data_IF_947060055557
#
_entry.id   IF_947060055557
#
_cell.length_a   1.000
_cell.length_b   1.000
_cell.length_c   1.000
_cell.angle_alpha   90.00
_cell.angle_beta   90.00
_cell.angle_gamma   90.00
#
_symmetry.space_group_name_H-M   'P 1'
#
loop_
_entity.id
_entity.type
_entity.pdbx_description
1 polymer ?
#
# COMPACT_ATOMS: atom_id res chain seq x y z
N UNK A 1 -8.94 18.56 12.46
CA UNK A 1 -8.27 19.01 11.54
C UNK A 1 -9.56 18.46 10.30
N UNK A 2 -10.28 19.25 10.03
CA UNK A 2 -11.82 19.36 8.77
C UNK A 2 -11.33 18.65 7.44
N UNK A 3 -12.33 17.47 8.10
CA UNK A 3 -11.68 16.45 6.68
C UNK A 3 -11.90 16.46 5.24
N UNK A 4 -11.17 17.01 4.51
CA UNK A 4 -11.66 17.55 3.03
C UNK A 4 -12.95 16.56 2.79
N UNK A 5 -13.84 17.11 1.96
CA UNK A 5 -14.76 16.39 1.63
C UNK A 5 -14.87 15.85 0.00
N UNK A 6 -15.18 14.39 0.63
CA UNK A 6 -14.75 13.20 -0.48
C UNK A 6 -15.75 13.82 -1.72
N UNK A 7 -16.69 14.54 -1.99
CA UNK A 7 -17.98 14.90 -2.90
C UNK A 7 -17.94 15.68 -3.81
N UNK A 8 -16.70 16.42 -3.87
CA UNK A 8 -16.78 17.57 -4.75
C UNK A 8 -16.20 16.54 -6.33
N UNK A 9 -17.29 16.26 -7.13
CA UNK A 9 -16.47 15.91 -8.63
C UNK A 9 -15.81 16.88 -9.38
N UNK A 10 -15.92 18.19 -9.07
CA UNK A 10 -14.82 18.56 -9.80
C UNK A 10 -13.31 19.29 -9.20
N UNK A 11 -13.38 18.46 -7.81
CA UNK A 11 -11.61 17.85 -7.50
C UNK A 11 -10.77 17.68 -7.80
N UNK A 12 -9.75 17.75 -8.28
CA UNK A 12 -8.86 16.96 -9.17
C UNK A 12 -7.85 16.77 -8.25
N UNK A 13 -7.75 15.10 -9.02
CA UNK A 13 -6.67 14.32 -7.47
C UNK A 13 -5.30 14.30 -7.34
N UNK A 14 -4.85 14.30 -6.04
CA UNK A 14 -3.70 14.93 -6.24
C UNK A 14 -2.74 14.08 -5.75
N UNK A 15 -1.61 13.94 -6.30
CA UNK A 15 -0.93 12.54 -6.42
C UNK A 15 0.75 12.91 -5.79
N UNK A 16 1.13 12.09 -5.00
CA UNK A 16 2.48 11.70 -4.56
C UNK A 16 3.11 10.95 -4.93
N UNK A 17 4.31 10.86 -5.60
CA UNK A 17 5.48 9.89 -6.06
C UNK A 17 7.21 9.91 -5.54
N UNK A 18 7.55 9.05 -5.32
CA UNK A 18 9.30 9.40 -5.29
C UNK A 18 9.87 8.37 -6.46
N UNK A 19 8.80 7.92 -7.26
CA UNK A 19 9.61 7.13 -8.48
C UNK A 19 9.56 8.58 -9.42
N UNK A 20 10.64 8.83 -10.60
CA UNK A 20 10.52 9.31 -11.67
C UNK A 20 10.89 8.40 -12.95
N UNK A 21 9.81 7.58 -12.77
CA UNK A 21 9.99 6.86 -13.95
C UNK A 21 8.67 6.88 -14.73
N UNK A 22 8.43 5.68 -15.36
CA UNK A 22 6.53 5.58 -16.07
C UNK A 22 5.49 5.86 -14.89
N UNK A 23 5.68 5.79 -13.59
CA UNK A 23 4.67 5.50 -12.88
C UNK A 23 4.48 7.36 -12.52
N UNK A 24 5.59 7.97 -12.94
CA UNK A 24 5.29 10.10 -13.05
C UNK A 24 4.72 10.29 -14.27
N UNK A 25 4.93 9.75 -15.51
CA UNK A 25 4.22 9.98 -16.01
C UNK A 25 3.21 9.60 -16.52
N UNK A 26 2.39 8.14 -15.92
CA UNK A 26 1.23 7.48 -16.20
C UNK A 26 0.40 8.66 -14.89
N UNK A 27 1.16 9.22 -14.28
CA UNK A 27 0.22 10.41 -13.26
C UNK A 27 0.11 11.25 -13.79
N UNK A 28 0.99 11.91 -14.56
CA UNK A 28 0.76 13.12 -15.22
C UNK A 28 0.02 12.95 -16.44
N UNK A 29 -0.31 12.21 -17.09
CA UNK A 29 -1.34 11.77 -18.76
C UNK A 29 -2.44 12.07 -17.69
N UNK A 30 -3.03 11.71 -16.59
CA UNK A 30 -4.20 11.58 -16.37
C UNK A 30 -5.24 13.21 -15.97
N UNK A 31 -5.89 13.30 -16.52
CA UNK A 31 -6.74 14.76 -16.69
C UNK A 31 -6.93 15.14 -15.11
N UNK A 32 -6.65 16.15 -14.49
CA UNK A 32 -6.99 16.84 -13.34
C UNK A 32 -6.16 16.01 -12.43
N UNK A 33 -4.90 15.42 -12.84
CA UNK A 33 -4.24 14.81 -11.70
C UNK A 33 -3.30 16.10 -11.32
N UNK A 34 -2.64 16.63 -10.02
CA UNK A 34 -1.40 17.24 -9.75
C UNK A 34 -0.62 16.48 -9.09
N UNK A 35 0.67 16.99 -9.46
CA UNK A 35 1.84 16.67 -8.34
C UNK A 35 1.89 17.49 -6.97
N UNK A 36 2.02 16.73 -5.79
CA UNK A 36 1.91 17.81 -4.61
C UNK A 36 3.31 17.19 -3.76
N UNK A 37 3.93 18.43 -3.29
CA UNK A 37 5.29 18.28 -2.54
C UNK A 37 4.10 17.90 -0.76
N UNK A 38 3.23 18.65 -0.71
CA UNK A 38 3.09 17.92 0.82
C UNK A 38 2.99 16.66 1.23
N UNK A 39 3.30 16.80 2.45
CA UNK A 39 3.61 15.52 3.39
C UNK A 39 2.56 14.97 3.54
N UNK A 40 1.32 15.98 3.88
CA UNK A 40 -0.18 15.48 4.59
C UNK A 40 -1.52 15.54 3.27
N UNK A 41 -1.26 16.79 2.26
CA UNK A 41 -1.57 17.18 1.54
C UNK A 41 -2.10 16.02 0.60
N UNK A 42 -2.26 15.08 0.03
CA UNK A 42 -2.42 14.29 -1.40
C UNK A 42 -3.24 13.44 -0.83
N UNK A 43 -4.16 12.95 -2.12
CA UNK A 43 -4.98 11.81 -2.04
C UNK A 43 -4.25 10.54 -2.70
N UNK A 44 -3.73 10.06 -3.38
CA UNK A 44 -2.90 8.90 -3.74
C UNK A 44 -1.49 8.85 -3.42
N UNK A 45 -0.64 8.33 -2.86
CA UNK A 45 1.13 8.03 -2.89
C UNK A 45 1.49 6.87 -3.39
N UNK A 46 2.27 6.79 -4.13
CA UNK A 46 2.99 6.20 -5.11
C UNK A 46 4.45 5.87 -4.23
N UNK A 47 4.56 4.67 -3.77
CA UNK A 47 5.86 4.70 -2.66
C UNK A 47 6.56 3.71 -2.92
N UNK A 48 7.98 4.08 -2.93
CA UNK A 48 8.77 2.56 -3.32
C UNK A 48 8.56 1.90 -1.86
N UNK A 49 9.57 0.56 -1.82
CA UNK A 49 9.35 -0.27 -0.64
C UNK A 49 10.09 0.46 0.19
N UNK A 50 11.87 0.79 0.10
CA UNK A 50 12.35 1.39 1.08
C UNK A 50 11.55 2.71 2.16
N UNK A 51 11.16 3.76 1.30
CA UNK A 51 10.38 4.61 1.92
C UNK A 51 9.27 4.09 2.91
N UNK A 52 8.50 2.94 2.37
CA UNK A 52 7.48 2.17 3.30
C UNK A 52 7.98 1.72 4.48
N UNK A 53 9.34 1.11 4.29
CA UNK A 53 9.82 0.72 5.31
C UNK A 53 10.16 1.73 6.16
N UNK A 54 10.26 2.57 6.28
CA UNK A 54 10.66 3.76 7.22
C UNK A 54 9.29 4.12 8.13
N UNK A 55 8.59 4.48 6.78
CA UNK A 55 7.29 5.49 7.35
C UNK A 55 6.55 4.78 7.55
N UNK A 56 5.83 3.46 7.33
CA UNK A 56 4.36 2.99 7.36
C UNK A 56 4.13 2.81 8.78
N UNK A 57 5.22 2.73 9.86
CA UNK A 57 4.82 2.32 11.25
C UNK A 57 4.14 3.86 11.92
N UNK A 58 4.53 5.11 11.20
CA UNK A 58 4.31 6.44 12.07
C UNK A 58 3.40 7.05 10.93
N UNK A 59 2.99 6.62 9.65
CA UNK A 59 1.73 7.53 9.03
C UNK A 59 0.30 7.09 9.55
N UNK A 60 -0.42 8.26 9.55
CA UNK A 60 -1.86 8.25 10.17
C UNK A 60 -2.10 9.10 8.83
N UNK A 61 -3.08 7.52 8.14
CA UNK A 61 -3.58 8.12 6.72
C UNK A 61 -5.01 8.49 6.98
N UNK A 62 -5.53 9.76 6.11
CA UNK A 62 -7.04 9.93 6.20
C UNK A 62 -7.48 8.90 5.73
N UNK A 63 -9.01 8.68 5.92
CA UNK A 63 -9.47 8.29 5.28
C UNK A 63 -9.81 8.25 3.59
N UNK A 64 -9.77 9.39 2.92
CA UNK A 64 -9.52 9.69 1.27
C UNK A 64 -8.11 9.17 0.77
N UNK A 65 -6.85 9.09 2.03
CA UNK A 65 -5.86 8.93 1.18
C UNK A 65 -5.61 7.19 0.94
N UNK A 66 -4.96 6.87 -0.13
CA UNK A 66 -4.46 5.83 -0.39
C UNK A 66 -2.74 5.51 -0.83
N UNK A 67 -2.19 4.45 -0.18
CA UNK A 67 -0.97 3.95 -0.70
C UNK A 67 -0.85 2.36 -1.72
N UNK A 68 0.09 2.32 -2.05
CA UNK A 68 0.12 1.13 -3.44
C UNK A 68 0.37 -0.25 -2.42
N UNK A 69 0.71 -0.20 -1.01
CA UNK A 69 1.33 -1.43 -0.43
C UNK A 69 0.81 -1.71 1.04
N UNK A 70 0.67 -2.70 1.03
CA UNK A 70 0.30 -3.00 2.50
C UNK A 70 0.95 -3.09 3.40
N UNK A 71 0.46 -3.13 4.90
CA UNK A 71 1.34 -3.34 6.16
C UNK A 71 1.85 -4.18 5.79
N UNK A 72 3.25 -4.75 6.01
CA UNK A 72 3.71 -5.91 6.61
C UNK A 72 3.86 -6.89 5.34
N UNK A 73 3.77 -6.90 3.91
CA UNK A 73 3.88 -6.63 2.89
C UNK A 73 5.47 -7.83 2.59
N UNK A 74 6.27 -7.30 3.48
CA UNK A 74 7.54 -8.18 3.76
C UNK A 74 7.29 -9.72 4.03
N UNK A 75 5.97 -9.74 4.67
CA UNK A 75 5.82 -11.48 5.48
C UNK A 75 5.63 -12.56 3.78
N UNK A 76 5.07 -11.99 3.12
CA UNK A 76 4.74 -12.65 1.95
C UNK A 76 5.85 -12.44 0.56
N UNK A 77 6.41 -11.45 0.80
CA UNK A 77 7.88 -10.91 -0.93
C UNK A 77 8.89 -11.53 -0.58
N UNK A 78 9.26 -11.73 1.24
CA UNK A 78 10.22 -12.16 1.32
C UNK A 78 10.21 -13.70 1.47
N UNK A 79 11.69 -14.63 0.68
CA UNK A 79 11.80 -15.83 0.89
C UNK A 79 11.53 -16.34 1.90
N UNK A 80 12.66 -16.17 3.09
CA UNK A 80 12.83 -16.44 4.37
C UNK A 80 11.70 -16.40 4.96
N UNK A 81 10.67 -15.47 5.08
CA UNK A 81 9.43 -15.21 6.32
C UNK A 81 8.13 -16.04 5.53
N UNK A 82 8.37 -16.18 4.15
CA UNK A 82 7.14 -16.82 3.37
C UNK A 82 7.03 -18.36 3.74
N UNK A 83 8.70 -18.56 4.02
CA UNK A 83 8.80 -20.02 3.79
C UNK A 83 8.85 -20.50 5.14
N UNK A 84 8.68 -19.68 6.71
CA UNK A 84 8.40 -19.94 7.55
C UNK A 84 7.13 -19.03 8.06
N UNK A 85 5.93 -18.44 7.23
CA UNK A 85 5.14 -18.54 7.60
C UNK A 85 3.58 -19.30 6.77
N UNK A 86 4.06 -19.95 5.44
CA UNK A 86 3.81 -21.29 5.10
C UNK A 86 4.10 -22.61 6.18
N UNK A 87 5.15 -22.80 6.47
CA UNK A 87 5.23 -23.75 7.20
C UNK A 87 4.29 -24.02 8.93
N UNK A 88 4.32 -22.67 9.24
CA UNK A 88 3.34 -22.23 10.40
C UNK A 88 1.75 -22.73 10.14
N UNK A 89 1.57 -22.34 8.69
CA UNK A 89 -0.03 -22.35 8.00
C UNK A 89 -0.38 -24.08 7.81
N UNK A 90 0.44 -24.52 7.59
CA UNK A 90 0.64 -26.14 7.25
C UNK A 90 0.37 -26.57 8.60
N UNK A 91 1.14 -26.36 9.53
CA UNK A 91 1.00 -26.96 11.33
C UNK A 91 -0.28 -26.39 11.80
N UNK A 92 -0.71 -25.20 11.46
CA UNK A 92 -2.17 -25.01 11.80
C UNK A 92 -3.69 -25.60 11.28
N UNK A 93 -2.94 -26.21 10.03
CA UNK A 93 -4.47 -27.06 9.61
C UNK A 93 -4.17 -28.15 9.73
N UNK A 94 -2.67 -28.77 9.92
CA UNK A 94 -2.88 -30.14 10.78
C UNK A 94 -3.61 -30.23 11.60
N UNK A 95 -3.62 -29.34 13.00
CA UNK A 95 -4.23 -29.28 14.20
C UNK A 95 -5.96 -29.23 14.11
N UNK A 96 -6.15 -28.28 13.19
CA UNK A 96 -7.25 -28.02 13.03
C UNK A 96 -8.13 -29.07 12.29
N UNK A 97 -7.52 -30.19 11.61
CA UNK A 97 -8.23 -31.24 11.28
C UNK A 97 -8.40 -31.06 9.57
N UNK A 98 -7.73 -30.18 9.02
CA UNK A 98 -7.88 -29.63 7.84
C UNK A 98 -6.99 -30.17 7.14
N UNK A 99 -6.23 -31.37 7.49
CA UNK A 99 -5.64 -32.08 6.78
C UNK A 99 -5.03 -31.88 4.93
N UNK A 100 -6.59 -32.46 4.35
CA UNK A 100 -6.76 -32.05 3.09
C UNK A 100 -6.48 -30.82 2.09
N UNK A 101 -6.60 -29.87 2.96
CA UNK A 101 -6.03 -28.58 2.54
C UNK A 101 -4.34 -28.67 2.96
N UNK A 102 -3.63 -28.77 3.67
CA UNK A 102 -2.36 -29.00 3.67
C UNK A 102 -1.67 -29.57 3.53
N UNK A 103 -1.84 -30.30 2.35
CA UNK A 103 -1.22 -31.98 1.58
C UNK A 103 -1.09 -31.12 0.09
N UNK A 104 -1.24 -29.65 -0.07
CA UNK A 104 -0.97 -29.10 -1.50
C UNK A 104 -0.06 -27.58 -1.12
#
# INVERSE_FOLDING_TARGET
>A
MAGRGANDPNRGMRYRTCLRNTILEACRLRPNWKETESDTDWDICWADVPWMREHFDSLQLDVHQRINHFRNHYELTRKDLMVKNLKRAKKQLEREDRASEAAN
#
